data_IF_185085423818
#
_entry.id   IF_185085423818
#
_cell.length_a   1.000
_cell.length_b   1.000
_cell.length_c   1.000
_cell.angle_alpha   90.00
_cell.angle_beta   90.00
_cell.angle_gamma   90.00
#
_symmetry.space_group_name_H-M   'P 1'
#
loop_
_entity.id
_entity.type
_entity.pdbx_description
1 polymer ?
#
# COMPACT_ATOMS: atom_id res chain seq x y z
N UNK A 1 -83.58 31.46 51.14
CA UNK A 1 -85.03 31.23 51.38
C UNK A 1 -85.18 30.01 50.79
N UNK A 2 -85.21 28.93 51.39
CA UNK A 2 -86.64 28.32 51.72
C UNK A 2 -87.24 27.60 50.50
N UNK A 3 -87.68 26.31 50.63
CA UNK A 3 -87.66 24.76 51.72
C UNK A 3 -88.02 23.56 51.13
N UNK A 4 -87.64 22.71 51.63
CA UNK A 4 -88.15 21.86 52.38
C UNK A 4 -89.13 21.33 51.90
N UNK A 5 -89.54 20.16 51.64
CA UNK A 5 -91.27 19.51 52.46
C UNK A 5 -91.14 18.11 51.92
N UNK A 6 -90.11 16.72 52.04
CA UNK A 6 -90.93 15.75 52.79
C UNK A 6 -91.64 15.07 51.57
N UNK A 7 -91.32 13.55 51.93
CA UNK A 7 -91.93 12.74 50.82
C UNK A 7 -91.24 10.90 51.93
N UNK A 8 -91.76 10.76 53.31
CA UNK A 8 -91.31 10.02 53.78
C UNK A 8 -92.08 8.53 53.44
N UNK A 9 -91.96 7.16 54.16
CA UNK A 9 -92.21 6.00 53.50
C UNK A 9 -91.89 5.31 53.06
N UNK A 10 -91.32 4.62 52.76
CA UNK A 10 -91.73 2.92 53.06
C UNK A 10 -90.30 2.27 53.44
N UNK A 11 -89.77 1.96 55.14
CA UNK A 11 -89.12 1.19 55.77
C UNK A 11 -89.35 -0.52 55.10
N UNK A 12 -88.07 -1.00 54.11
CA UNK A 12 -87.79 -2.36 54.51
C UNK A 12 -86.80 -2.67 54.95
N UNK A 13 -86.59 -2.62 56.48
CA UNK A 13 -85.55 -3.34 57.01
C UNK A 13 -85.65 -4.87 56.73
N UNK A 14 -84.63 -5.76 55.79
CA UNK A 14 -83.80 -6.36 56.12
C UNK A 14 -82.40 -6.57 56.13
N UNK A 15 -81.86 -6.29 57.16
CA UNK A 15 -80.78 -7.42 58.03
C UNK A 15 -79.85 -8.05 57.24
N UNK A 16 -79.04 -7.88 57.71
CA UNK A 16 -77.74 -8.98 58.44
C UNK A 16 -76.39 -8.93 56.95
N UNK A 17 -75.16 -8.42 57.30
CA UNK A 17 -74.03 -9.00 57.33
C UNK A 17 -73.59 -9.10 55.94
N UNK A 18 -72.61 -8.21 56.02
CA UNK A 18 -71.69 -8.59 54.61
C UNK A 18 -70.40 -7.78 54.18
N UNK A 19 -69.78 -7.46 55.22
CA UNK A 19 -68.56 -6.92 55.09
C UNK A 19 -67.28 -8.20 55.30
N UNK A 20 -67.16 -7.57 53.39
CA UNK A 20 -65.69 -8.37 52.83
C UNK A 20 -65.35 -7.66 51.64
N UNK A 21 -64.58 -6.93 51.86
CA UNK A 21 -63.16 -6.57 51.12
C UNK A 21 -62.84 -7.44 50.12
N UNK A 22 -62.80 -7.53 49.06
CA UNK A 22 -61.73 -7.65 48.04
C UNK A 22 -61.10 -8.65 48.43
N UNK A 23 -61.54 -9.69 47.46
CA UNK A 23 -60.65 -10.86 46.81
C UNK A 23 -59.30 -10.53 45.94
N UNK A 24 -59.89 -9.22 45.28
CA UNK A 24 -58.67 -8.32 44.56
C UNK A 24 -57.79 -7.44 45.31
N UNK A 25 -58.17 -6.78 46.82
CA UNK A 25 -57.28 -6.41 47.23
C UNK A 25 -56.32 -7.11 47.84
N UNK A 26 -56.38 -8.26 48.33
CA UNK A 26 -55.35 -9.56 49.16
C UNK A 26 -54.20 -9.77 47.91
N UNK A 27 -54.76 -10.12 46.93
CA UNK A 27 -53.60 -10.46 45.73
C UNK A 27 -52.72 -9.33 45.59
N UNK A 28 -53.28 -8.09 45.88
CA UNK A 28 -52.51 -7.38 45.77
C UNK A 28 -51.38 -6.89 46.91
N UNK A 29 -51.86 -7.65 48.10
CA UNK A 29 -50.63 -7.38 49.64
C UNK A 29 -49.57 -8.42 49.54
N UNK A 30 -49.66 -9.71 48.63
CA UNK A 30 -48.60 -10.45 48.51
C UNK A 30 -47.68 -10.38 47.60
N UNK A 31 -47.58 -9.81 46.80
CA UNK A 31 -47.15 -9.39 45.80
C UNK A 31 -45.88 -8.52 46.28
N UNK A 32 -46.00 -7.87 47.11
CA UNK A 32 -44.70 -6.76 48.05
C UNK A 32 -43.66 -7.76 48.59
N UNK A 33 -43.71 -8.61 49.27
CA UNK A 33 -42.90 -9.26 49.65
C UNK A 33 -42.34 -11.09 50.26
N UNK A 34 -41.81 -11.26 48.68
CA UNK A 34 -40.79 -12.49 48.60
C UNK A 34 -40.82 -12.13 47.01
N UNK A 35 -39.24 -12.08 46.28
CA UNK A 35 -39.37 -12.60 44.92
C UNK A 35 -39.26 -11.36 43.97
N UNK A 36 -38.84 -10.70 44.06
CA UNK A 36 -38.53 -9.34 42.36
C UNK A 36 -37.07 -9.34 42.57
N UNK A 37 -36.21 -9.58 42.76
CA UNK A 37 -34.52 -9.38 42.68
C UNK A 37 -34.31 -9.89 41.41
N UNK A 38 -34.43 -8.84 40.21
CA UNK A 38 -33.99 -9.95 38.78
C UNK A 38 -34.57 -10.17 37.97
N UNK A 39 -35.10 -9.34 37.03
CA UNK A 39 -35.08 -9.36 35.87
C UNK A 39 -34.18 -8.45 35.07
N UNK A 40 -33.76 -7.28 35.98
CA UNK A 40 -33.39 -6.24 35.39
C UNK A 40 -31.59 -6.78 34.94
N UNK A 41 -31.02 -6.85 35.89
CA UNK A 41 -29.59 -7.42 35.66
C UNK A 41 -29.16 -8.45 34.86
N UNK A 42 -30.33 -9.38 34.80
CA UNK A 42 -29.80 -10.81 33.88
C UNK A 42 -30.17 -10.16 32.62
N UNK A 43 -31.23 -9.42 32.14
CA UNK A 43 -30.93 -8.48 30.33
C UNK A 43 -29.48 -7.61 30.55
N UNK A 44 -29.91 -6.69 31.44
CA UNK A 44 -28.16 -6.00 31.37
C UNK A 44 -27.03 -7.12 30.85
N UNK A 45 -26.39 -7.73 31.78
CA UNK A 45 -25.64 -8.90 31.72
C UNK A 45 -25.57 -9.31 30.48
N UNK A 46 -26.73 -10.20 29.59
CA UNK A 46 -26.18 -11.12 28.46
C UNK A 46 -26.13 -10.12 27.22
N UNK A 47 -27.18 -8.83 27.36
CA UNK A 47 -26.89 -7.74 26.46
C UNK A 47 -25.57 -7.47 26.16
N UNK A 48 -24.71 -7.03 27.51
CA UNK A 48 -23.30 -7.01 27.47
C UNK A 48 -22.52 -7.86 26.68
N UNK A 49 -22.49 -8.97 27.32
CA UNK A 49 -22.11 -10.13 26.82
C UNK A 49 -22.27 -10.37 25.18
N UNK A 50 -23.10 -10.44 24.89
CA UNK A 50 -23.59 -10.44 23.14
C UNK A 50 -22.53 -9.22 22.65
N UNK A 51 -22.90 -7.92 23.50
CA UNK A 51 -21.63 -6.82 22.56
C UNK A 51 -20.56 -7.07 22.41
N UNK A 52 -20.14 -7.55 23.34
CA UNK A 52 -18.66 -8.09 23.56
C UNK A 52 -18.53 -9.16 22.71
N UNK A 53 -19.61 -10.24 22.33
CA UNK A 53 -19.04 -11.32 21.35
C UNK A 53 -18.90 -11.22 19.88
N UNK A 54 -19.94 -9.69 19.55
CA UNK A 54 -20.06 -8.64 18.70
C UNK A 54 -19.16 -8.30 18.40
N UNK A 55 -18.16 -7.15 18.91
CA UNK A 55 -17.10 -6.65 19.05
C UNK A 55 -15.93 -7.37 18.39
N UNK A 56 -16.18 -8.81 19.23
CA UNK A 56 -14.88 -9.59 18.92
C UNK A 56 -14.66 -10.42 17.74
N UNK A 57 -15.85 -10.60 17.12
CA UNK A 57 -15.76 -10.88 15.47
C UNK A 57 -15.97 -9.46 14.77
N UNK A 58 -16.30 -9.08 15.27
CA UNK A 58 -15.87 -7.25 14.44
C UNK A 58 -14.57 -7.09 13.77
N UNK A 59 -13.51 -7.15 14.84
CA UNK A 59 -12.16 -7.23 15.46
C UNK A 59 -11.63 -7.97 14.14
N UNK A 60 -11.87 -9.44 14.49
CA UNK A 60 -11.88 -10.86 13.82
C UNK A 60 -11.87 -10.44 11.63
N UNK A 61 -12.69 -10.15 11.60
CA UNK A 61 -13.14 -9.66 10.10
C UNK A 61 -12.55 -8.66 9.58
N UNK A 62 -11.90 -7.29 10.75
CA UNK A 62 -10.95 -6.60 10.36
C UNK A 62 -9.87 -6.32 9.92
N UNK A 63 -9.74 -7.52 11.22
CA UNK A 63 -7.93 -8.16 11.23
C UNK A 63 -7.56 -8.84 10.11
N UNK A 64 -8.87 -9.72 9.43
CA UNK A 64 -8.55 -10.86 8.18
C UNK A 64 -8.68 -10.04 7.09
N UNK A 65 -9.82 -9.29 6.68
CA UNK A 65 -9.83 -8.10 5.84
C UNK A 65 -8.17 -7.36 5.44
N UNK A 66 -7.49 -6.95 6.49
CA UNK A 66 -6.80 -6.17 6.34
C UNK A 66 -5.80 -7.19 6.43
N UNK A 67 -5.58 -8.06 6.69
CA UNK A 67 -4.48 -9.07 6.25
C UNK A 67 -4.50 -9.34 4.39
N UNK A 68 -5.71 -9.75 4.29
CA UNK A 68 -5.68 -10.49 2.93
C UNK A 68 -5.47 -8.71 2.06
N UNK A 69 -5.79 -7.47 1.98
CA UNK A 69 -5.46 -6.40 1.37
C UNK A 69 -3.55 -6.22 1.47
N UNK A 70 -3.31 -6.34 2.79
CA UNK A 70 -1.91 -6.39 3.16
C UNK A 70 -1.12 -7.46 2.03
N UNK A 71 -1.49 -8.78 1.83
CA UNK A 71 -1.19 -9.92 1.18
C UNK A 71 -1.29 -9.49 -0.14
N UNK A 72 -2.59 -8.99 -0.86
CA UNK A 72 -3.07 -8.30 -2.40
C UNK A 72 -1.89 -7.77 -2.59
N UNK A 73 -1.76 -6.62 -1.95
CA UNK A 73 -0.55 -5.49 -1.88
C UNK A 73 1.03 -5.73 -2.00
N UNK A 74 1.34 -6.71 -1.43
CA UNK A 74 2.70 -7.61 -1.45
C UNK A 74 2.64 -8.60 -2.60
N UNK A 75 1.71 -9.00 -3.04
CA UNK A 75 1.81 -10.33 -4.39
C UNK A 75 1.19 -8.96 -5.73
N UNK A 76 0.78 -7.79 -5.54
CA UNK A 76 0.72 -6.38 -6.59
C UNK A 76 2.17 -6.15 -6.46
N UNK A 77 2.46 -5.52 -5.62
CA UNK A 77 4.23 -5.05 -5.66
C UNK A 77 5.14 -6.11 -6.14
N UNK A 78 5.05 -7.37 -5.67
CA UNK A 78 6.27 -8.17 -6.32
C UNK A 78 5.77 -8.34 -7.69
N UNK A 79 4.70 -8.37 -8.33
CA UNK A 79 4.23 -8.97 -9.42
C UNK A 79 4.87 -7.57 -10.07
N UNK A 80 4.42 -6.03 -10.02
CA UNK A 80 5.09 -5.17 -10.73
C UNK A 80 6.62 -4.81 -10.67
N UNK A 81 7.33 -5.46 -9.31
CA UNK A 81 8.87 -5.23 -9.56
C UNK A 81 9.62 -6.74 -10.57
N UNK A 82 8.29 -7.30 -10.49
CA UNK A 82 9.23 -8.73 -11.69
C UNK A 82 8.69 -8.32 -12.96
N UNK A 83 7.61 -7.79 -13.23
CA UNK A 83 7.58 -7.24 -14.61
C UNK A 83 8.54 -6.17 -15.18
N UNK A 84 8.60 -5.21 -14.01
CA UNK A 84 9.57 -4.28 -14.27
C UNK A 84 11.24 -4.66 -14.41
N UNK A 85 11.67 -5.68 -13.61
CA UNK A 85 12.86 -6.03 -13.88
C UNK A 85 12.61 -7.00 -15.12
N UNK A 86 12.03 -7.66 -15.63
CA UNK A 86 11.63 -8.61 -17.04
C UNK A 86 11.76 -7.54 -17.93
N UNK A 87 10.99 -6.21 -18.48
CA UNK A 87 11.13 -5.01 -19.07
C UNK A 87 12.47 -4.44 -18.67
N UNK A 88 12.87 -4.25 -17.77
CA UNK A 88 14.68 -3.84 -17.68
C UNK A 88 15.69 -4.48 -18.57
N UNK A 89 15.43 -6.16 -18.29
CA UNK A 89 15.71 -7.10 -19.20
C UNK A 89 15.85 -7.25 -20.77
N UNK A 90 14.48 -6.63 -20.88
CA UNK A 90 14.18 -6.86 -22.68
C UNK A 90 14.55 -5.80 -23.04
N UNK A 91 14.43 -4.55 -22.28
CA UNK A 91 15.13 -3.12 -23.04
C UNK A 91 16.77 -3.08 -22.63
N UNK A 92 17.20 -4.10 -22.55
CA UNK A 92 19.20 -3.60 -22.47
C UNK A 92 19.46 -3.73 -23.28
N UNK A 93 20.69 -2.55 -23.89
CA UNK A 93 21.37 -2.83 -25.30
C UNK A 93 22.11 -3.98 -24.82
N UNK A 94 22.45 -4.52 -26.46
CA UNK A 94 23.08 -5.74 -26.54
C UNK A 94 24.60 -5.65 -25.83
N UNK A 95 25.26 -6.61 -25.28
CA UNK A 95 26.48 -6.27 -24.62
C UNK A 95 27.66 -6.24 -25.82
N UNK A 96 28.43 -5.40 -25.76
CA UNK A 96 30.05 -5.20 -26.62
C UNK A 96 30.16 -6.57 -26.30
N UNK A 97 31.07 -6.91 -27.93
CA UNK A 97 31.76 -7.80 -28.22
C UNK A 97 33.56 -7.44 -27.19
N UNK A 98 34.04 -8.44 -26.57
CA UNK A 98 35.18 -8.18 -26.10
C UNK A 98 36.39 -7.70 -27.40
N UNK A 99 36.09 -7.86 -28.84
CA UNK A 99 36.92 -6.96 -29.74
C UNK A 99 36.14 -5.51 -30.12
N UNK A 100 35.57 -5.11 -29.02
CA UNK A 100 34.91 -3.67 -28.79
C UNK A 100 35.65 -3.21 -27.25
N UNK A 101 35.44 -3.77 -27.05
CA UNK A 101 35.95 -3.28 -25.42
C UNK A 101 36.06 -4.69 -24.45
N UNK A 102 37.29 -4.75 -24.05
CA UNK A 102 37.93 -5.45 -23.06
C UNK A 102 37.97 -5.29 -21.74
N UNK A 103 37.33 -5.77 -20.92
CA UNK A 103 37.62 -5.97 -19.59
C UNK A 103 38.79 -5.79 -18.60
N UNK A 104 39.45 -6.86 -19.33
CA UNK A 104 40.93 -6.96 -18.52
C UNK A 104 41.83 -6.05 -19.20
N UNK A 105 42.58 -5.03 -20.54
CA UNK A 105 42.68 -4.36 -20.55
C UNK A 105 42.29 -2.82 -20.95
N UNK A 106 41.28 -2.24 -20.07
CA UNK A 106 40.16 -1.31 -20.44
C UNK A 106 40.25 -0.45 -21.88
N UNK A 107 40.62 -1.33 -22.88
CA UNK A 107 40.85 -0.69 -24.40
C UNK A 107 39.61 -0.71 -25.33
N UNK A 108 39.27 0.39 -25.57
CA UNK A 108 38.29 0.27 -26.71
C UNK A 108 38.29 0.50 -28.12
N UNK A 109 37.88 -0.29 -29.03
CA UNK A 109 37.89 0.18 -30.12
C UNK A 109 36.44 0.78 -30.68
N UNK A 110 37.07 1.90 -30.99
CA UNK A 110 35.56 3.51 -30.88
C UNK A 110 35.27 2.87 -32.40
N UNK A 111 34.29 3.04 -32.79
CA UNK A 111 33.66 3.38 -34.08
C UNK A 111 33.95 4.27 -35.00
N UNK A 112 33.95 4.57 -36.25
CA UNK A 112 34.67 5.80 -37.02
C UNK A 112 33.85 6.73 -36.70
N UNK A 113 32.73 7.08 -36.29
CA UNK A 113 31.57 7.97 -36.31
C UNK A 113 32.34 8.52 -34.93
N UNK A 114 33.06 8.19 -33.79
CA UNK A 114 33.44 8.63 -32.59
C UNK A 114 34.83 9.26 -32.78
N UNK A 115 35.30 8.65 -33.39
CA UNK A 115 36.81 9.08 -33.85
C UNK A 115 36.98 10.14 -34.37
N UNK A 116 36.13 10.98 -34.86
CA UNK A 116 36.30 12.74 -34.73
C UNK A 116 37.14 13.62 -33.62
N UNK A 117 37.66 14.46 -34.33
CA UNK A 117 38.14 15.78 -33.22
C UNK A 117 37.61 15.82 -32.11
N UNK A 118 35.82 16.12 -32.66
CA UNK A 118 34.87 16.81 -31.31
C UNK A 118 34.80 16.04 -30.63
N UNK A 119 35.00 14.50 -30.76
CA UNK A 119 35.17 13.66 -29.53
C UNK A 119 36.44 13.34 -28.55
N UNK A 120 37.68 13.77 -29.27
CA UNK A 120 39.19 13.24 -28.95
C UNK A 120 39.42 13.29 -27.41
N UNK A 121 38.30 14.73 -27.08
CA UNK A 121 39.07 15.15 -25.01
C UNK A 121 37.78 14.29 -24.44
N UNK A 122 36.88 14.14 -24.48
CA UNK A 122 35.63 13.07 -23.64
C UNK A 122 36.70 11.57 -24.29
N UNK A 123 36.78 10.97 -25.32
CA UNK A 123 37.48 10.03 -25.81
C UNK A 123 38.42 9.32 -25.22
N UNK A 124 39.53 10.70 -25.08
CA UNK A 124 40.59 10.68 -24.42
C UNK A 124 40.65 10.17 -22.62
N UNK A 125 39.88 11.25 -21.71
CA UNK A 125 39.35 10.93 -20.34
C UNK A 125 38.67 9.73 -20.20
N UNK A 126 37.77 9.05 -21.14
CA UNK A 126 37.09 7.86 -20.87
C UNK A 126 38.00 6.68 -21.12
N UNK A 127 38.95 7.06 -22.40
CA UNK A 127 40.60 5.42 -22.41
C UNK A 127 40.85 5.64 -21.22
N UNK A 128 41.40 6.65 -20.73
CA UNK A 128 42.50 6.67 -19.29
C UNK A 128 41.79 5.87 -18.05
N UNK A 129 40.32 6.28 -18.05
CA UNK A 129 39.25 6.03 -16.85
C UNK A 129 39.37 4.35 -16.57
N UNK A 130 39.26 4.18 -18.04
CA UNK A 130 38.80 2.19 -18.15
C UNK A 130 40.52 1.75 -17.92
N UNK A 131 40.96 2.23 -18.76
CA UNK A 131 42.80 1.44 -18.05
C UNK A 131 43.07 1.74 -16.26
N UNK A 132 42.36 3.16 -15.84
CA UNK A 132 42.69 3.22 -14.47
C UNK A 132 41.69 1.97 -13.79
N UNK A 133 40.24 1.84 -14.05
CA UNK A 133 39.36 0.99 -13.78
C UNK A 133 39.91 -0.82 -13.80
N UNK A 134 40.53 -0.75 -15.32
CA UNK A 134 41.50 -2.36 -15.50
C UNK A 134 42.49 -2.25 -14.36
N UNK A 135 43.32 -1.58 -14.08
CA UNK A 135 44.49 -1.72 -13.20
C UNK A 135 43.79 -2.21 -11.78
N UNK A 136 42.54 -1.21 -11.09
CA UNK A 136 42.20 -1.22 -10.08
C UNK A 136 40.72 -1.23 -10.13
N UNK A 137 40.40 -2.23 -10.06
CA UNK A 137 38.91 -2.70 -10.23
C UNK A 137 38.28 -2.16 -8.63
N UNK A 138 38.31 -2.07 -7.39
CA UNK A 138 37.81 -1.28 -6.32
C UNK A 138 37.95 0.10 -6.29
N UNK A 139 38.46 0.79 -6.95
CA UNK A 139 38.46 2.41 -7.71
C UNK A 139 36.73 2.37 -7.86
N UNK A 140 36.46 3.27 -7.03
CA UNK A 140 34.85 3.95 -7.73
C UNK A 140 34.69 4.98 -8.91
N UNK A 141 35.37 4.64 -9.86
CA UNK A 141 35.33 5.39 -11.18
C UNK A 141 33.86 5.52 -11.90
N UNK A 142 32.95 4.78 -11.57
CA UNK A 142 31.69 5.15 -12.53
C UNK A 142 30.94 5.64 -12.66
N UNK A 143 30.84 7.11 -11.67
CA UNK A 143 30.64 8.31 -11.50
C UNK A 143 31.16 8.77 -12.71
N UNK A 144 32.36 9.45 -13.18
CA UNK A 144 33.25 10.08 -13.88
C UNK A 144 32.91 9.18 -15.73
N UNK A 145 33.16 7.87 -15.06
CA UNK A 145 32.98 7.19 -16.82
C UNK A 145 31.80 7.71 -17.63
N UNK A 146 30.37 7.75 -16.41
CA UNK A 146 29.00 7.39 -17.22
C UNK A 146 28.75 9.25 -17.03
N UNK A 147 29.63 10.11 -16.65
CA UNK A 147 29.33 11.46 -17.15
C UNK A 147 30.50 12.10 -18.36
N UNK A 148 31.32 10.91 -18.34
CA UNK A 148 32.14 10.96 -19.83
C UNK A 148 31.21 10.74 -21.05
N UNK A 149 30.51 9.50 -20.73
CA UNK A 149 29.58 8.78 -21.82
C UNK A 149 28.54 9.81 -22.18
N UNK A 150 28.00 10.39 -21.11
CA UNK A 150 27.10 11.80 -21.40
C UNK A 150 27.07 12.59 -22.04
N UNK A 151 28.61 13.10 -21.95
CA UNK A 151 28.86 14.12 -22.48
C UNK A 151 29.27 13.70 -24.13
N UNK A 152 29.93 12.38 -24.61
CA UNK A 152 30.20 12.23 -25.94
C UNK A 152 28.36 11.81 -26.44
N UNK A 153 27.03 11.69 -25.47
CA UNK A 153 26.13 11.58 -26.43
C UNK A 153 25.75 13.03 -26.55
N UNK A 154 25.75 14.01 -25.56
CA UNK A 154 25.32 15.40 -26.22
C UNK A 154 26.51 15.59 -27.50
N UNK A 155 27.52 15.44 -27.59
CA UNK A 155 28.05 15.96 -28.53
C UNK A 155 27.76 15.08 -29.45
N UNK A 156 27.56 13.93 -29.47
CA UNK A 156 26.76 12.98 -31.03
C UNK A 156 25.23 13.57 -31.38
N UNK A 157 24.49 14.12 -30.01
CA UNK A 157 23.49 14.90 -30.53
C UNK A 157 23.54 15.78 -31.36
N UNK A 158 23.97 16.94 -30.86
CA UNK A 158 24.65 18.14 -31.07
C UNK A 158 24.93 17.97 -32.75
N UNK A 159 25.35 16.83 -33.54
CA UNK A 159 26.89 16.49 -34.38
C UNK A 159 25.15 15.57 -35.09
N UNK A 160 24.29 15.51 -35.28
CA UNK A 160 22.85 14.93 -35.87
C UNK A 160 23.27 14.88 -37.49
N UNK A 161 23.33 16.05 -37.42
CA UNK A 161 22.87 16.65 -38.89
C UNK A 161 24.13 16.63 -39.83
N UNK A 162 25.30 16.18 -39.16
CA UNK A 162 26.68 15.94 -39.75
C UNK A 162 27.08 14.42 -39.80
N UNK A 163 26.59 14.20 -39.37
CA UNK A 163 26.63 12.19 -39.76
C UNK A 163 25.85 12.11 -40.18
N UNK A 164 26.27 10.11 -41.07
CA UNK A 164 24.74 9.44 -42.03
C UNK A 164 24.07 8.95 -40.48
N UNK A 165 23.04 9.07 -41.15
CA UNK A 165 21.61 8.73 -40.31
C UNK A 165 22.22 6.82 -39.25
N UNK A 166 22.76 6.15 -40.25
CA UNK A 166 23.33 4.82 -39.90
C UNK A 166 24.32 4.81 -39.09
N UNK A 167 25.57 5.72 -39.35
CA UNK A 167 26.53 6.09 -38.53
C UNK A 167 26.41 6.62 -36.79
N UNK A 168 25.47 7.23 -36.91
CA UNK A 168 24.75 8.18 -35.84
C UNK A 168 24.10 7.13 -34.54
N UNK A 169 23.23 6.22 -35.32
CA UNK A 169 22.75 4.88 -34.89
C UNK A 169 23.69 4.01 -34.26
N UNK A 170 24.60 3.96 -34.76
CA UNK A 170 25.79 3.00 -34.64
C UNK A 170 26.55 3.49 -33.47
N UNK A 171 27.20 4.47 -33.81
CA UNK A 171 27.60 5.44 -32.64
C UNK A 171 26.92 5.31 -31.24
N UNK A 172 25.51 5.92 -31.01
CA UNK A 172 24.43 6.05 -30.26
C UNK A 172 24.42 4.66 -29.56
N UNK A 173 24.30 3.72 -30.57
CA UNK A 173 24.01 2.35 -29.78
C UNK A 173 25.67 1.46 -28.51
N UNK A 174 25.99 2.16 -29.33
CA UNK A 174 27.52 1.74 -28.82
C UNK A 174 28.00 2.29 -27.45
N UNK A 175 27.77 3.43 -27.64
CA UNK A 175 27.83 3.95 -26.26
C UNK A 175 26.60 3.59 -25.32
N UNK A 176 25.82 3.52 -25.69
CA UNK A 176 24.71 2.99 -24.87
C UNK A 176 24.73 1.72 -24.35
N UNK A 177 25.70 0.38 -24.89
CA UNK A 177 25.98 -0.37 -24.70
C UNK A 177 27.25 -0.43 -23.26
N UNK A 178 27.88 0.25 -23.91
CA UNK A 178 29.16 0.84 -22.52
C UNK A 178 29.29 1.47 -21.93
N UNK A 179 27.93 1.97 -21.79
CA UNK A 179 27.37 2.75 -20.63
C UNK A 179 26.44 1.42 -19.96
N UNK A 180 25.76 1.09 -20.03
CA UNK A 180 25.17 -0.25 -19.56
C UNK A 180 26.41 -1.22 -19.28
N UNK A 181 27.30 -1.68 -19.95
CA UNK A 181 28.10 -2.36 -19.11
C UNK A 181 29.26 -1.98 -18.25
N UNK A 182 29.12 -1.13 -18.06
CA UNK A 182 30.57 0.11 -17.20
C UNK A 182 29.44 0.27 -15.78
N UNK A 183 28.37 0.05 -15.53
CA UNK A 183 27.12 0.43 -14.59
C UNK A 183 27.24 -1.25 -13.78
N UNK A 184 27.22 -2.10 -14.58
CA UNK A 184 27.22 -3.11 -14.23
C UNK A 184 28.48 -3.84 -13.32
#
# INVERSE_FOLDING_TARGET
MAGKWFGLITVFIIVMVGLTASAAFLNWLTTTFFGSGRPAQQQQQVSETELRQQRGEELRKRKELQQEKHKEQVEKNRHEREVAAKIAKDSAPAPLSEAQYSTKTGQVVWPKSLQSRVFEKPRSKLDQLLKERAESPDRQHSSSIQSSIDQMQTILKENIQELPAADYIAARKFLESLGHMLRQ
#
